data_IF_708514697468
#
_entry.id   IF_708514697468
#
_cell.length_a   1.000
_cell.length_b   1.000
_cell.length_c   1.000
_cell.angle_alpha   90.00
_cell.angle_beta   90.00
_cell.angle_gamma   90.00
#
_symmetry.space_group_name_H-M   'P 1'
#
loop_
_entity.id
_entity.type
_entity.pdbx_description
1 polymer ?
#
# COMPACT_ATOMS: atom_id res chain seq x y z
N UNK A 1 18.78 -11.72 20.36
CA UNK A 1 19.18 -12.46 18.55
C UNK A 1 20.71 -11.75 17.82
N UNK A 2 20.88 -13.50 17.89
CA UNK A 2 22.29 -12.92 16.79
C UNK A 2 22.71 -12.28 15.60
N UNK A 3 23.68 -12.12 15.34
CA UNK A 3 24.16 -11.44 13.69
C UNK A 3 23.47 -12.02 12.31
N UNK A 4 23.89 -13.44 12.85
CA UNK A 4 23.22 -14.50 11.52
C UNK A 4 21.77 -14.62 11.77
N UNK A 5 21.12 -14.19 12.76
CA UNK A 5 19.40 -14.29 13.02
C UNK A 5 18.97 -13.01 12.21
N UNK A 6 20.33 -12.25 12.64
CA UNK A 6 19.61 -10.49 12.15
C UNK A 6 19.74 -10.54 10.57
N UNK A 7 20.60 -10.85 10.19
CA UNK A 7 20.67 -11.17 8.71
C UNK A 7 19.84 -12.06 7.94
N UNK A 8 19.22 -13.11 8.92
CA UNK A 8 18.20 -14.05 8.10
C UNK A 8 16.93 -13.76 8.23
N UNK A 9 16.65 -12.48 8.79
CA UNK A 9 15.02 -11.77 9.61
C UNK A 9 15.57 -10.65 8.03
N UNK A 10 16.71 -9.73 7.88
CA UNK A 10 16.71 -8.85 7.12
C UNK A 10 16.57 -9.72 5.68
N UNK A 11 17.09 -10.60 5.37
CA UNK A 11 16.79 -10.99 4.01
C UNK A 11 15.28 -11.79 3.54
N UNK A 12 14.70 -12.20 4.88
CA UNK A 12 13.26 -12.58 4.96
C UNK A 12 11.77 -11.15 4.68
N UNK A 13 12.68 -9.92 5.07
CA UNK A 13 11.69 -8.62 5.05
C UNK A 13 11.85 -8.27 3.57
N UNK A 14 12.90 -8.18 2.67
CA UNK A 14 13.48 -8.08 1.62
C UNK A 14 12.47 -8.81 0.44
N UNK A 15 12.30 -9.91 0.92
CA UNK A 15 11.60 -10.91 0.02
C UNK A 15 10.21 -10.56 0.16
N UNK A 16 9.85 -10.42 1.62
CA UNK A 16 7.99 -9.22 1.63
C UNK A 16 8.00 -8.09 1.09
N UNK A 17 9.12 -7.66 0.79
CA UNK A 17 8.99 -5.88 0.38
C UNK A 17 8.62 -6.02 -1.15
N UNK A 18 9.74 -7.12 -1.90
CA UNK A 18 9.38 -7.33 -3.14
C UNK A 18 8.27 -7.98 -3.69
N UNK A 19 7.56 -8.73 -2.64
CA UNK A 19 6.46 -8.95 -2.69
C UNK A 19 5.18 -8.14 -2.98
N UNK A 20 5.44 -7.42 -1.70
CA UNK A 20 4.82 -6.20 -1.53
C UNK A 20 4.50 -4.73 -2.56
N UNK A 21 5.49 -4.96 -3.16
CA UNK A 21 5.78 -4.18 -4.49
C UNK A 21 4.99 -4.67 -5.41
N UNK A 22 4.86 -5.56 -5.44
CA UNK A 22 4.01 -6.48 -7.04
C UNK A 22 2.28 -6.72 -5.99
N UNK A 23 2.19 -6.45 -5.05
CA UNK A 23 1.05 -6.36 -4.46
C UNK A 23 0.17 -5.39 -4.63
N UNK A 24 1.13 -4.23 -4.08
CA UNK A 24 0.51 -2.77 -4.42
C UNK A 24 0.61 -2.02 -5.60
N UNK A 25 1.34 -3.05 -6.87
CA UNK A 25 0.78 -2.96 -8.16
C UNK A 25 -0.24 -2.73 -8.78
N UNK A 26 -0.64 -4.23 -8.76
CA UNK A 26 -1.72 -5.32 -8.50
C UNK A 26 -3.34 -3.88 -8.06
N UNK A 27 -3.03 -3.79 -7.07
CA UNK A 27 -3.92 -3.27 -5.88
C UNK A 27 -4.27 -1.73 -6.86
N UNK A 28 -3.53 -0.99 -7.02
CA UNK A 28 -3.23 0.43 -7.72
C UNK A 28 -4.07 0.32 -9.05
N UNK A 29 -3.57 -0.90 -9.88
CA UNK A 29 -4.12 -1.07 -10.95
C UNK A 29 -5.78 -1.06 -10.98
N UNK A 30 -5.97 -2.05 -9.59
CA UNK A 30 -7.63 -2.87 -9.69
C UNK A 30 -8.24 -1.25 -8.68
N UNK A 31 -7.42 -0.54 -8.53
CA UNK A 31 -8.33 0.72 -8.24
C UNK A 31 -8.51 1.76 -9.47
N UNK A 32 -7.57 1.96 -10.05
CA UNK A 32 -8.14 2.64 -11.50
C UNK A 32 -8.50 2.43 -12.34
N UNK A 33 -8.61 0.78 -12.27
CA UNK A 33 -10.06 -0.21 -12.90
C UNK A 33 -11.30 0.45 -12.28
N UNK A 34 -11.43 0.34 -11.06
CA UNK A 34 -12.88 0.82 -10.07
C UNK A 34 -13.12 1.90 -10.57
N UNK A 35 -12.00 2.98 -10.49
CA UNK A 35 -12.47 4.52 -11.02
C UNK A 35 -13.10 4.91 -12.01
N UNK A 36 -12.42 4.04 -13.00
CA UNK A 36 -12.46 4.37 -14.60
C UNK A 36 -14.17 3.47 -14.91
N UNK A 37 -14.63 2.75 -13.90
CA UNK A 37 -15.49 1.93 -14.22
C UNK A 37 -16.73 2.73 -13.60
N UNK A 38 -16.67 3.29 -12.66
CA UNK A 38 -17.27 4.45 -11.31
C UNK A 38 -17.88 5.50 -12.50
N UNK A 39 -16.65 6.19 -12.76
CA UNK A 39 -16.47 7.21 -13.61
C UNK A 39 -17.80 7.08 -15.02
N UNK A 40 -17.49 6.10 -15.70
CA UNK A 40 -18.54 5.88 -16.46
C UNK A 40 -19.79 5.36 -16.22
N UNK A 41 -20.10 4.54 -15.43
CA UNK A 41 -21.64 4.51 -14.94
C UNK A 41 -22.11 5.39 -14.50
N UNK A 42 -21.49 6.14 -13.92
CA UNK A 42 -22.09 8.01 -13.55
C UNK A 42 -22.89 8.87 -14.49
N UNK A 43 -21.43 8.90 -15.65
CA UNK A 43 -21.66 9.61 -16.95
C UNK A 43 -23.13 8.80 -17.82
N UNK A 44 -23.27 7.79 -17.68
CA UNK A 44 -24.50 6.79 -18.44
C UNK A 44 -25.74 7.44 -17.57
N UNK A 45 -25.93 6.84 -16.19
CA UNK A 45 -26.84 6.85 -15.27
C UNK A 45 -26.62 8.35 -15.62
N UNK A 46 -26.24 9.51 -15.87
CA UNK A 46 -26.37 11.26 -15.69
C UNK A 46 -27.20 11.08 -16.77
N UNK A 47 -27.09 10.78 -18.47
CA UNK A 47 -27.43 10.62 -19.37
C UNK A 47 -29.02 9.85 -19.72
N UNK A 48 -29.22 8.83 -18.78
CA UNK A 48 -30.18 8.05 -18.52
C UNK A 48 -31.91 8.81 -18.24
N UNK A 49 -31.25 9.41 -16.70
CA UNK A 49 -32.24 10.12 -15.67
C UNK A 49 -32.09 11.69 -16.14
N UNK A 50 -32.79 12.26 -16.91
CA UNK A 50 -32.52 13.44 -17.23
C UNK A 50 -34.09 14.48 -16.98
N UNK A 51 -34.94 13.69 -15.92
CA UNK A 51 -36.31 14.12 -15.37
C UNK A 51 -36.21 15.08 -14.53
N UNK A 52 -36.99 16.13 -13.79
CA UNK A 52 -36.87 16.92 -12.19
C UNK A 52 -35.70 17.31 -12.54
N UNK A 53 -35.94 18.18 -10.99
CA UNK A 53 -34.66 19.32 -10.46
C UNK A 53 -33.44 18.60 -10.78
N UNK A 54 -31.89 19.38 -10.68
CA UNK A 54 -30.71 18.73 -10.91
C UNK A 54 -30.25 18.15 -9.46
N UNK A 55 -30.73 18.35 -7.74
CA UNK A 55 -30.68 17.52 -6.97
C UNK A 55 -31.73 15.93 -6.89
N UNK A 56 -32.40 16.29 -7.68
CA UNK A 56 -33.24 14.74 -7.88
C UNK A 56 -32.91 13.90 -8.89
N UNK A 57 -32.12 14.59 -9.92
CA UNK A 57 -31.46 13.81 -11.11
C UNK A 57 -29.99 13.36 -10.34
N UNK A 58 -29.16 13.96 -9.49
CA UNK A 58 -28.26 13.35 -8.68
C UNK A 58 -28.83 12.43 -7.63
N UNK A 59 -29.59 12.56 -6.98
CA UNK A 59 -30.27 11.67 -6.39
C UNK A 59 -30.86 10.20 -6.82
N UNK A 60 -30.86 10.03 -7.93
CA UNK A 60 -31.23 9.03 -8.68
C UNK A 60 -29.83 8.28 -9.21
N UNK A 61 -29.05 9.15 -9.82
CA UNK A 61 -27.72 8.85 -10.63
C UNK A 61 -26.80 7.90 -9.35
N UNK A 62 -26.96 8.84 -8.12
CA UNK A 62 -26.06 8.09 -6.77
C UNK A 62 -26.53 6.92 -6.52
N UNK A 63 -27.84 7.00 -6.45
CA UNK A 63 -28.64 5.03 -6.32
C UNK A 63 -28.12 4.58 -7.07
N UNK A 64 -28.20 5.09 -8.57
CA UNK A 64 -28.10 3.77 -9.74
C UNK A 64 -26.49 3.27 -9.40
N UNK A 65 -25.51 4.38 -9.04
CA UNK A 65 -24.42 3.98 -9.03
C UNK A 65 -23.36 3.54 -7.95
N UNK A 66 -24.37 3.27 -6.84
CA UNK A 66 -24.05 2.69 -5.24
C UNK A 66 -23.31 1.73 -5.65
N UNK A 67 -23.11 0.55 -6.04
CA UNK A 67 -22.49 -0.67 -6.15
C UNK A 67 -21.32 -0.35 -7.25
N UNK A 68 -21.10 0.77 -7.94
CA UNK A 68 -19.98 0.85 -8.69
C UNK A 68 -19.01 1.88 -7.49
N UNK A 69 -19.62 2.27 -6.96
CA UNK A 69 -19.07 3.59 -5.90
C UNK A 69 -18.67 2.97 -4.53
N UNK A 70 -19.36 1.62 -4.43
CA UNK A 70 -18.73 1.04 -3.12
C UNK A 70 -17.41 -0.16 -3.83
N UNK A 71 -17.56 -0.66 -5.09
CA UNK A 71 -16.23 -1.49 -5.94
C UNK A 71 -14.91 -0.58 -5.80
N UNK A 72 -14.94 0.57 -6.13
CA UNK A 72 -14.19 1.90 -6.17
C UNK A 72 -13.43 2.14 -4.62
N UNK A 73 -14.05 2.25 -3.58
CA UNK A 73 -14.07 2.69 -2.22
C UNK A 73 -13.45 0.91 -1.51
N UNK A 74 -13.71 -0.08 -2.21
CA UNK A 74 -13.41 -1.36 -1.41
C UNK A 74 -11.70 -1.43 -2.30
N UNK A 75 -11.69 -0.93 -3.65
CA UNK A 75 -10.59 -1.19 -4.58
C UNK A 75 -9.42 -0.30 -3.73
N UNK A 76 -9.86 1.21 -3.43
CA UNK A 76 -8.82 2.05 -2.76
C UNK A 76 -8.49 1.80 -1.30
N UNK A 77 -9.21 1.33 -1.10
CA UNK A 77 -8.95 0.72 0.66
C UNK A 77 -8.38 -0.38 0.41
N UNK A 78 -8.07 -1.32 0.05
CA UNK A 78 -6.88 -2.12 -0.68
C UNK A 78 -5.61 -1.94 -1.13
N UNK A 79 -5.92 -0.76 -1.75
CA UNK A 79 -4.16 0.07 -2.35
C UNK A 79 -3.94 0.65 -1.19
N UNK A 80 -4.24 1.18 -0.07
CA UNK A 80 -3.90 1.71 0.73
C UNK A 80 -3.32 1.14 1.64
N UNK A 81 -3.98 -0.20 2.08
CA UNK A 81 -3.20 -1.35 3.00
C UNK A 81 -2.27 -1.84 2.27
N UNK A 82 -2.35 -2.09 1.05
CA UNK A 82 -1.17 -2.56 0.21
C UNK A 82 -0.07 -1.74 0.56
N UNK A 83 -0.03 -0.43 0.56
CA UNK A 83 0.86 0.70 0.38
C UNK A 83 1.25 0.65 2.29
N UNK A 84 0.49 0.56 3.23
CA UNK A 84 0.81 0.88 4.53
C UNK A 84 1.57 -0.42 5.36
N UNK A 85 1.28 -1.90 4.57
CA UNK A 85 2.06 -3.01 5.04
C UNK A 85 3.63 -2.94 4.21
N UNK A 86 3.43 -2.01 3.11
CA UNK A 86 4.80 -1.91 2.65
C UNK A 86 5.86 -0.94 2.89
N UNK A 87 5.38 0.14 3.51
CA UNK A 87 5.46 1.33 4.39
C UNK A 87 6.34 0.92 5.85
N UNK A 88 5.88 -0.08 6.38
CA UNK A 88 5.68 -0.70 7.79
C UNK A 88 6.65 -1.70 7.64
N UNK A 89 6.89 -2.55 6.35
CA UNK A 89 7.95 -3.29 6.40
C UNK A 89 9.54 -2.35 6.28
N UNK A 90 9.41 -1.81 5.32
CA UNK A 90 10.60 -0.95 4.81
C UNK A 90 11.02 -0.26 6.03
N UNK A 91 10.18 0.01 7.19
CA UNK A 91 10.73 0.70 8.03
C UNK A 91 11.40 -0.95 9.20
N UNK A 92 10.66 -1.55 9.32
CA UNK A 92 10.77 -2.54 10.03
C UNK A 92 12.92 -2.98 9.32
N UNK A 93 12.91 -3.29 8.22
CA UNK A 93 14.00 -3.45 7.52
C UNK A 93 14.92 -2.07 7.96
N UNK A 94 14.69 -1.04 7.58
CA UNK A 94 15.85 -0.16 8.26
C UNK A 94 15.60 -0.01 9.34
N UNK A 95 15.21 0.02 10.33
CA UNK A 95 15.44 -0.99 12.16
C UNK A 95 16.77 -1.74 12.35
N UNK A 96 16.46 -2.92 11.31
CA UNK A 96 17.66 -4.20 11.64
C UNK A 96 18.54 -3.88 10.42
N UNK A 97 18.83 -2.72 9.67
CA UNK A 97 20.03 -2.78 9.40
C UNK A 97 20.67 -1.82 9.65
N UNK A 98 20.10 -0.73 11.15
CA UNK A 98 20.45 0.33 11.89
C UNK A 98 20.89 -0.63 13.09
N UNK A 99 20.42 -1.68 13.45
CA UNK A 99 21.00 -2.50 14.24
C UNK A 99 22.30 -2.96 13.95
N UNK A 100 22.16 -3.83 12.59
CA UNK A 100 23.59 -4.53 12.45
C UNK A 100 24.50 -3.31 12.33
N UNK A 101 24.27 -2.17 11.60
CA UNK A 101 25.53 -1.46 11.67
C UNK A 101 25.92 -1.05 12.60
N UNK A 102 25.29 -0.55 13.63
CA UNK A 102 25.91 -0.70 15.52
C UNK A 102 26.50 -1.60 15.81
N UNK A 103 26.36 -2.98 15.31
CA UNK A 103 26.80 -4.42 16.33
C UNK A 103 27.96 -4.67 15.12
N UNK A 104 28.20 -4.03 13.85
CA UNK A 104 29.75 -3.77 13.70
C UNK A 104 30.62 -2.56 13.83
N UNK A 105 30.14 -1.44 13.96
CA UNK A 105 30.56 -0.36 14.71
C UNK A 105 31.45 -1.27 16.37
N UNK A 106 30.49 -1.83 17.30
CA UNK A 106 31.12 -2.28 18.25
C UNK A 106 32.15 -3.48 17.93
N UNK A 107 32.10 -4.11 17.05
CA UNK A 107 32.90 -5.25 16.74
C UNK A 107 34.56 -4.44 16.13
N UNK A 108 34.45 -3.76 15.62
CA UNK A 108 35.25 -2.77 15.11
C UNK A 108 35.85 -2.13 16.63
N UNK A 109 35.54 -1.29 16.86
CA UNK A 109 35.56 -0.58 17.82
C UNK A 109 36.56 -1.76 19.17
N UNK A 110 35.66 -3.11 19.26
CA UNK A 110 36.43 -3.56 20.11
C UNK A 110 37.58 -4.64 19.28
N UNK A 111 38.07 -4.60 18.24
CA UNK A 111 39.45 -4.95 17.68
C UNK A 111 39.94 -4.04 17.55
N UNK A 112 40.06 -2.91 17.98
CA UNK A 112 41.15 -1.43 17.57
C UNK A 112 40.70 -0.54 18.80
N UNK A 113 40.22 -1.50 19.89
CA UNK A 113 40.53 -0.60 21.10
C UNK A 113 41.92 -0.03 21.81
N UNK A 114 41.54 0.37 22.68
CA UNK A 114 42.78 1.13 23.50
C UNK A 114 44.21 0.64 23.58
N UNK A 115 43.69 -0.68 23.64
CA UNK A 115 44.87 -1.65 23.78
C UNK A 115 45.51 -2.56 22.21
N UNK A 116 44.67 -2.13 21.74
CA UNK A 116 45.22 -2.39 20.17
C UNK A 116 46.51 -1.45 19.35
#
# INVERSE_FOLDING_TARGET
MTLGELVAEANRLSRKIDAGVKALSQAARKAAEAEASYRQAKAVAWHHYQDGTVPERQAHVDSAVSADRLARDMAEGERVTALEALRSRRAQLSALQSIAAAWRAEAEHAKYGPEG
#
